data_IF_673255857545
#
_entry.id   IF_673255857545
#
_cell.length_a   1.000
_cell.length_b   1.000
_cell.length_c   1.000
_cell.angle_alpha   90.00
_cell.angle_beta   90.00
_cell.angle_gamma   90.00
#
_symmetry.space_group_name_H-M   'P 1'
#
loop_
_entity.id
_entity.type
_entity.pdbx_description
1 polymer ?
#
# COMPACT_ATOMS: atom_id res chain seq x y z
N UNK A 1 -0.21 2.82 9.42
CA UNK A 1 -0.17 4.41 10.12
C UNK A 1 0.72 5.35 8.74
N UNK A 2 2.22 5.17 9.16
CA UNK A 2 2.86 5.87 7.84
C UNK A 2 2.47 5.59 6.58
N UNK A 3 2.08 4.43 6.28
CA UNK A 3 1.97 4.31 4.72
C UNK A 3 0.55 5.11 4.26
N UNK A 4 -0.37 5.11 5.09
CA UNK A 4 -1.66 6.00 5.34
C UNK A 4 -1.96 7.35 5.22
N UNK A 5 -0.30 7.81 5.85
CA UNK A 5 0.20 9.52 6.06
C UNK A 5 0.55 9.41 4.33
N UNK A 6 1.51 9.10 4.06
CA UNK A 6 2.05 9.00 2.78
C UNK A 6 0.89 9.15 1.64
N UNK A 7 0.27 8.51 1.67
CA UNK A 7 -0.72 8.49 1.10
C UNK A 7 -1.84 9.37 0.82
N UNK A 8 -2.12 9.72 2.43
CA UNK A 8 -3.00 11.39 2.28
C UNK A 8 -1.79 12.57 1.67
N UNK A 9 -0.91 12.78 1.94
CA UNK A 9 0.13 13.78 1.42
C UNK A 9 -0.02 13.49 -0.47
N UNK A 10 0.29 12.37 -0.94
CA UNK A 10 -0.19 12.32 -2.28
C UNK A 10 -1.57 12.97 -2.46
N UNK A 11 -2.77 12.40 -1.78
CA UNK A 11 -3.85 12.98 -1.78
C UNK A 11 -3.65 14.31 -1.84
N UNK A 12 -3.23 14.84 -1.02
CA UNK A 12 -3.32 16.57 -0.98
C UNK A 12 -2.29 17.45 -2.18
N UNK A 13 -1.73 16.64 -2.60
CA UNK A 13 -0.66 16.96 -3.53
C UNK A 13 -1.58 17.79 -4.97
N UNK A 14 -2.65 16.18 -5.16
CA UNK A 14 -3.42 16.60 -5.99
C UNK A 14 -4.34 17.56 -5.59
N UNK A 15 -5.03 17.16 -4.51
CA UNK A 15 -6.43 18.00 -4.10
C UNK A 15 -5.82 19.65 -4.26
N UNK A 16 -4.53 20.33 -3.60
CA UNK A 16 -4.27 21.57 -3.99
C UNK A 16 -4.49 22.06 -4.97
N UNK A 17 -4.09 21.20 -6.10
CA UNK A 17 -4.06 21.46 -7.36
C UNK A 17 -5.26 21.94 -8.11
N UNK A 18 -6.56 21.77 -7.19
CA UNK A 18 -8.06 22.17 -7.64
C UNK A 18 -8.51 23.24 -6.41
N UNK A 19 -8.21 23.38 -5.21
CA UNK A 19 -8.57 24.10 -4.14
C UNK A 19 -7.26 25.06 -3.65
N UNK A 20 -7.39 26.10 -3.19
CA UNK A 20 -6.40 26.79 -2.72
C UNK A 20 -5.83 26.55 -1.44
N UNK A 21 -5.65 25.45 -0.93
CA UNK A 21 -5.90 24.82 0.48
C UNK A 21 -4.66 24.07 1.02
N UNK A 22 -4.03 24.41 2.31
CA UNK A 22 -3.22 23.63 2.86
C UNK A 22 -2.82 22.55 2.45
N UNK A 23 -1.90 21.58 1.94
CA UNK A 23 -1.86 20.35 1.98
C UNK A 23 -1.90 19.42 3.11
N UNK A 24 -1.46 19.94 4.36
CA UNK A 24 -1.14 19.38 5.70
C UNK A 24 -2.89 19.36 5.63
N UNK A 25 -3.76 20.55 6.08
CA UNK A 25 -4.63 21.00 6.04
C UNK A 25 -5.86 19.75 4.77
N UNK A 26 -5.66 19.55 3.75
CA UNK A 26 -6.34 18.75 2.85
C UNK A 26 -6.09 17.32 3.24
N UNK A 27 -4.96 17.21 3.59
CA UNK A 27 -4.30 15.61 4.08
C UNK A 27 -5.61 15.12 5.55
N UNK A 28 -5.28 16.14 6.75
CA UNK A 28 -5.91 15.93 7.77
C UNK A 28 -7.17 16.62 7.85
N UNK A 29 -8.19 16.55 6.69
CA UNK A 29 -9.24 17.02 6.15
C UNK A 29 -9.83 15.47 5.95
N UNK A 30 -9.19 15.14 4.29
CA UNK A 30 -9.67 13.71 3.92
C UNK A 30 -9.26 12.61 4.71
N UNK A 31 -8.67 12.70 6.12
CA UNK A 31 -8.28 11.41 6.68
C UNK A 31 -9.46 11.20 7.91
N UNK A 32 -9.80 12.65 8.36
CA UNK A 32 -11.03 12.79 9.49
C UNK A 32 -12.38 12.02 8.55
N UNK A 33 -12.30 12.72 7.62
CA UNK A 33 -13.86 12.78 6.98
C UNK A 33 -13.62 10.93 6.16
N UNK A 34 -12.86 10.66 5.94
CA UNK A 34 -13.03 8.85 5.80
C UNK A 34 -13.14 7.80 7.10
N UNK A 35 -12.14 8.51 8.03
CA UNK A 35 -12.31 7.79 9.27
C UNK A 35 -14.02 7.88 9.99
N UNK A 36 -14.50 9.22 10.05
CA UNK A 36 -15.84 9.13 10.12
C UNK A 36 -16.73 8.25 9.14
N UNK A 37 -16.48 8.22 7.54
CA UNK A 37 -17.36 6.97 7.04
C UNK A 37 -17.03 5.89 7.37
N UNK A 38 -15.65 5.35 7.83
CA UNK A 38 -15.80 4.53 8.31
C UNK A 38 -16.62 3.82 9.83
N UNK A 39 -16.52 5.00 10.69
CA UNK A 39 -17.33 4.64 12.10
C UNK A 39 -19.27 4.61 11.33
N UNK A 40 -19.61 4.61 10.35
CA UNK A 40 -21.06 4.03 9.75
C UNK A 40 -20.64 3.12 9.36
N UNK A 41 -20.00 2.01 9.16
CA UNK A 41 -19.74 0.29 8.76
C UNK A 41 -19.56 0.61 7.25
N UNK A 42 -19.78 -0.84 6.94
CA UNK A 42 -19.31 -1.23 5.95
C UNK A 42 -20.03 -0.72 4.88
N UNK A 43 -20.88 -0.52 4.94
CA UNK A 43 -21.66 -0.62 3.58
C UNK A 43 -21.25 0.85 3.02
N UNK A 44 -20.47 1.91 3.33
CA UNK A 44 -20.55 3.11 3.03
C UNK A 44 -19.21 2.58 2.67
N UNK A 45 -18.57 2.54 3.21
CA UNK A 45 -16.95 1.99 2.68
C UNK A 45 -16.84 1.20 1.57
N UNK A 46 -17.78 -0.37 1.08
CA UNK A 46 -17.69 -0.56 0.00
C UNK A 46 -18.66 -0.15 -1.42
N UNK A 47 -19.38 0.87 -0.73
CA UNK A 47 -20.03 1.58 -2.18
C UNK A 47 -18.75 2.93 -2.77
N UNK A 48 -17.93 3.49 -1.05
CA UNK A 48 -17.32 4.60 -2.10
C UNK A 48 -16.23 3.90 -2.83
N UNK A 49 -15.40 2.66 -2.39
CA UNK A 49 -14.27 1.71 -2.52
C UNK A 49 -14.82 1.32 -4.17
N UNK A 50 -15.81 0.95 -4.32
CA UNK A 50 -16.68 0.61 -5.94
C UNK A 50 -16.87 1.34 -6.74
N UNK A 51 -17.04 2.73 -6.07
CA UNK A 51 -17.37 3.58 -7.26
C UNK A 51 -15.76 4.64 -7.26
N UNK A 52 -15.30 4.53 -6.60
CA UNK A 52 -13.30 4.98 -6.87
C UNK A 52 -12.59 3.97 -7.35
N UNK A 53 -12.70 2.83 -7.66
CA UNK A 53 -12.30 1.73 -8.43
C UNK A 53 -12.76 1.98 -10.25
N UNK A 54 -13.65 1.99 -10.41
CA UNK A 54 -14.87 2.15 -11.32
C UNK A 54 -14.08 3.28 -12.23
N UNK A 55 -14.19 4.14 -11.29
CA UNK A 55 -13.46 5.53 -11.67
C UNK A 55 -11.92 5.59 -11.84
N UNK A 56 -11.26 5.13 -11.12
CA UNK A 56 -9.66 5.07 -11.41
C UNK A 56 -8.87 3.81 -12.59
N UNK A 57 -9.73 2.66 -12.33
CA UNK A 57 -9.21 1.71 -13.34
C UNK A 57 -9.76 2.01 -15.18
N UNK A 58 -11.05 2.59 -15.12
CA UNK A 58 -11.72 2.92 -15.96
C UNK A 58 -10.47 4.24 -16.92
N UNK A 59 -10.87 5.11 -15.98
CA UNK A 59 -9.83 6.72 -16.59
C UNK A 59 -8.81 5.94 -16.71
N UNK A 60 -8.03 5.15 -15.82
CA UNK A 60 -6.25 4.67 -16.59
C UNK A 60 -6.64 4.11 -17.59
N UNK A 61 -7.37 2.78 -17.88
CA UNK A 61 -7.67 2.26 -19.19
C UNK A 61 -7.58 3.36 -20.40
N UNK A 62 -8.50 4.47 -19.84
CA UNK A 62 -9.06 5.03 -20.79
C UNK A 62 -7.57 6.10 -21.27
N UNK A 63 -6.97 6.22 -20.67
CA UNK A 63 -6.16 7.11 -20.81
C UNK A 63 -4.84 6.31 -21.40
N UNK A 64 -4.83 5.36 -20.87
CA UNK A 64 -3.48 4.38 -22.16
C UNK A 64 -4.35 4.24 -23.52
N UNK A 65 -5.68 3.98 -23.84
CA UNK A 65 -5.84 3.74 -25.26
C UNK A 65 -5.79 5.13 -25.96
N UNK A 66 -6.19 6.45 -25.17
CA UNK A 66 -5.95 7.73 -26.14
C UNK A 66 -4.33 8.00 -26.18
N UNK A 67 -3.33 7.24 -25.34
CA UNK A 67 -2.36 7.40 -25.56
C UNK A 67 -1.65 6.48 -26.71
N UNK A 68 -2.23 5.51 -26.97
CA UNK A 68 -1.53 4.51 -28.09
C UNK A 68 -2.40 5.53 -29.15
N UNK A 69 -3.62 5.68 -28.95
CA UNK A 69 -4.12 6.11 -30.56
C UNK A 69 -3.47 7.52 -30.70
N UNK A 70 -2.81 8.30 -29.90
CA UNK A 70 -2.30 9.66 -30.02
C UNK A 70 -0.91 9.77 -30.75
N UNK A 71 -0.17 8.22 -30.03
CA UNK A 71 0.83 8.26 -30.54
C UNK A 71 1.76 7.45 -31.11
N UNK A 72 0.44 5.95 -31.81
CA UNK A 72 0.65 5.12 -32.26
C UNK A 72 1.37 4.01 -31.74
N UNK A 73 1.42 2.66 -32.00
CA UNK A 73 2.11 1.36 -30.90
C UNK A 73 2.93 1.50 -31.85
N UNK A 74 4.15 2.13 -32.60
CA UNK A 74 5.54 2.19 -32.97
C UNK A 74 6.12 3.38 -32.26
N UNK A 75 5.68 3.84 -31.33
CA UNK A 75 6.51 4.73 -30.72
C UNK A 75 7.42 4.56 -29.68
N UNK A 76 7.65 3.48 -29.34
CA UNK A 76 7.91 2.78 -28.24
C UNK A 76 9.54 3.10 -28.19
N UNK A 77 10.01 3.87 -27.40
CA UNK A 77 11.42 4.53 -26.97
C UNK A 77 12.04 2.68 -25.60
N UNK A 78 11.78 1.86 -26.58
CA UNK A 78 12.87 0.45 -25.51
C UNK A 78 13.77 1.15 -25.39
N UNK A 79 14.30 1.40 -24.17
CA UNK A 79 15.16 1.41 -23.51
C UNK A 79 15.16 -0.15 -22.81
N UNK A 80 15.82 -1.01 -23.93
CA UNK A 80 15.93 -2.42 -22.96
C UNK A 80 17.29 -1.74 -22.67
N UNK A 81 18.28 -0.87 -22.86
CA UNK A 81 19.44 -0.46 -21.89
C UNK A 81 19.08 -0.35 -20.58
N UNK A 82 20.10 -0.69 -19.64
CA UNK A 82 19.51 -0.47 -18.17
C UNK A 82 21.17 0.22 -17.47
N UNK A 83 20.72 1.94 -17.94
CA UNK A 83 22.28 3.02 -17.64
C UNK A 83 22.94 2.74 -16.52
N UNK A 84 21.99 2.36 -15.32
CA UNK A 84 22.35 1.71 -13.51
C UNK A 84 22.35 0.71 -13.51
N UNK A 85 22.45 -0.01 -14.25
CA UNK A 85 22.83 -1.46 -14.44
C UNK A 85 22.20 -2.19 -13.60
N UNK A 86 22.24 -3.24 -13.49
CA UNK A 86 21.60 -4.27 -12.06
C UNK A 86 20.97 -3.25 -10.69
N UNK A 87 22.34 -2.93 -10.45
CA UNK A 87 21.54 -2.14 -9.08
C UNK A 87 20.62 -1.15 -9.05
N UNK A 88 20.35 0.08 -10.33
CA UNK A 88 19.30 0.87 -10.79
C UNK A 88 18.05 -0.38 -10.72
N UNK A 89 17.71 -1.34 -11.40
CA UNK A 89 16.81 -2.50 -11.15
C UNK A 89 16.28 -2.69 -9.96
N UNK A 90 17.56 -2.93 -8.91
CA UNK A 90 16.79 -3.53 -7.63
C UNK A 90 16.60 -2.05 -6.93
N UNK A 91 17.06 -1.23 -7.36
CA UNK A 91 16.41 0.07 -6.19
C UNK A 91 14.88 0.61 -6.86
N UNK A 92 15.14 0.61 -8.38
CA UNK A 92 13.41 0.80 -8.83
C UNK A 92 12.73 -0.11 -8.09
N UNK A 93 13.00 -1.53 -7.96
CA UNK A 93 12.27 -2.78 -7.45
C UNK A 93 12.00 -2.11 -6.11
N UNK A 94 12.36 -1.87 -4.82
CA UNK A 94 12.32 -1.18 -4.13
C UNK A 94 10.95 -0.11 -3.93
N UNK A 95 11.18 0.56 -4.73
CA UNK A 95 10.17 1.78 -4.76
C UNK A 95 8.71 1.38 -5.25
N UNK A 96 8.87 0.47 -6.17
CA UNK A 96 7.71 -0.37 -7.16
C UNK A 96 7.01 -1.10 -6.11
N UNK A 97 7.74 -1.83 -4.85
CA UNK A 97 7.07 -2.38 -4.24
C UNK A 97 6.07 -1.63 -3.31
N UNK A 98 5.99 -0.28 -3.00
CA UNK A 98 5.36 0.63 -2.00
C UNK A 98 3.93 1.10 -3.32
N UNK A 99 4.38 0.44 -4.65
CA UNK A 99 2.91 0.74 -5.47
C UNK A 99 2.22 -0.74 -5.47
N UNK A 100 2.68 -1.34 -4.89
CA UNK A 100 1.83 -3.31 -4.69
C UNK A 100 1.38 -3.03 -3.30
N UNK A 101 1.73 -2.30 -2.17
CA UNK A 101 1.27 -2.30 -0.48
C UNK A 101 -0.25 -2.28 -1.45
N UNK A 102 -1.12 -3.13 -0.25
CA UNK A 102 -2.72 -3.37 -0.25
C UNK A 102 -3.10 -4.47 -0.15
N UNK A 103 -2.52 -5.42 -0.64
CA UNK A 103 -3.08 -6.67 -0.81
C UNK A 103 -3.22 -7.90 0.44
N UNK A 104 -2.38 -6.98 0.88
CA UNK A 104 -2.39 -8.12 2.48
C UNK A 104 -4.10 -7.35 3.27
N UNK A 105 -4.31 -6.33 2.84
CA UNK A 105 -5.28 -5.93 3.91
C UNK A 105 -6.76 -6.62 3.61
N UNK A 106 -6.58 -7.34 2.59
CA UNK A 106 -7.57 -8.44 2.11
C UNK A 106 -7.86 -9.30 3.12
N UNK A 107 -6.49 -9.96 4.08
CA UNK A 107 -7.14 -10.61 5.03
C UNK A 107 -7.59 -10.10 6.14
N UNK A 108 -7.58 -8.77 6.49
CA UNK A 108 -7.77 -7.70 7.53
C UNK A 108 -9.40 -7.97 7.69
N UNK A 109 -10.04 -8.46 6.54
CA UNK A 109 -11.27 -8.54 6.17
C UNK A 109 -12.18 -9.86 5.77
N UNK A 110 -11.39 -11.58 6.11
CA UNK A 110 -11.59 -11.98 6.13
C UNK A 110 -12.28 -12.61 6.55
N UNK A 111 -13.19 -12.25 7.39
CA UNK A 111 -14.34 -12.63 8.33
C UNK A 111 -15.97 -12.06 7.27
N UNK A 112 -15.40 -11.06 6.84
CA UNK A 112 -16.60 -10.06 5.35
C UNK A 112 -17.16 -10.93 4.10
N UNK A 113 -15.71 -11.80 4.01
CA UNK A 113 -15.91 -12.35 2.72
C UNK A 113 -16.19 -13.97 2.80
N UNK A 114 -17.26 -14.00 1.62
CA UNK A 114 -18.13 -15.16 1.47
C UNK A 114 -17.13 -15.83 0.69
N UNK A 115 -17.47 -17.10 1.30
CA UNK A 115 -16.64 -18.16 0.78
C UNK A 115 -15.18 -18.32 1.23
N UNK A 116 -14.75 -17.55 1.96
CA UNK A 116 -13.70 -17.11 2.63
C UNK A 116 -12.17 -17.85 1.77
N UNK A 117 -12.18 -19.37 1.68
CA UNK A 117 -11.43 -20.30 1.79
C UNK A 117 -11.02 -20.25 0.07
N UNK A 118 -11.97 -19.92 -0.67
CA UNK A 118 -11.99 -19.65 -2.13
C UNK A 118 -11.95 -18.55 -2.44
N UNK A 119 -12.58 -17.82 -2.15
CA UNK A 119 -12.12 -16.31 -2.99
C UNK A 119 -11.04 -15.51 -2.10
N UNK A 120 -11.28 -15.37 -1.25
CA UNK A 120 -9.56 -14.84 -0.53
C UNK A 120 -8.08 -14.82 -1.58
N UNK A 121 -8.35 -16.39 -1.70
CA UNK A 121 -6.87 -16.50 -2.63
C UNK A 121 -7.14 -16.08 -3.88
N UNK A 122 -8.08 -16.17 -4.35
CA UNK A 122 -8.81 -15.86 -5.76
C UNK A 122 -8.54 -14.50 -6.17
N UNK A 123 -9.13 -14.00 -5.18
CA UNK A 123 -8.97 -11.87 -5.29
C UNK A 123 -7.47 -11.84 -4.80
N UNK A 124 -6.81 -11.87 -4.04
CA UNK A 124 -5.65 -11.72 -3.68
C UNK A 124 -4.81 -11.93 -5.20
N UNK A 125 -4.52 -12.84 -5.65
CA UNK A 125 -4.03 -13.60 -7.02
C UNK A 125 -4.21 -12.94 -8.39
N UNK A 126 -5.70 -12.63 -8.41
CA UNK A 126 -6.12 -11.54 -9.22
C UNK A 126 -6.17 -10.34 -9.66
N UNK A 127 -5.71 -9.49 -8.69
CA UNK A 127 -5.84 -8.79 -8.35
C UNK A 127 -4.26 -7.94 -8.67
N UNK A 128 -3.52 -8.83 -7.90
CA UNK A 128 -1.87 -8.68 -8.01
C UNK A 128 -1.86 -8.92 -9.75
N UNK A 129 -2.12 -9.51 -10.14
CA UNK A 129 -2.12 -10.11 -11.62
C UNK A 129 -2.61 -8.88 -12.34
N UNK A 130 -3.88 -8.34 -12.35
CA UNK A 130 -4.62 -7.30 -12.98
C UNK A 130 -3.74 -5.56 -12.36
N UNK A 131 -3.15 -5.47 -11.54
CA UNK A 131 -2.52 -4.36 -11.14
C UNK A 131 -1.07 -4.27 -12.07
N UNK A 132 -0.48 -5.51 -11.92
CA UNK A 132 0.86 -5.87 -12.74
C UNK A 132 0.08 -5.24 -14.06
N UNK A 133 -0.78 -5.69 -14.80
CA UNK A 133 -0.76 -5.67 -16.19
C UNK A 133 -1.10 -4.26 -16.40
N UNK A 134 -1.78 -3.69 -15.90
CA UNK A 134 -2.38 -2.03 -15.55
C UNK A 134 -1.28 -1.30 -15.92
N UNK A 135 -0.32 -1.65 -14.90
CA UNK A 135 1.21 -0.42 -14.22
C UNK A 135 2.08 -0.75 -15.78
N UNK A 136 2.26 -1.94 -16.52
CA UNK A 136 2.60 -2.48 -17.50
C UNK A 136 2.22 -1.82 -18.95
N UNK A 137 1.13 -1.94 -18.95
CA UNK A 137 0.71 -0.87 -19.99
C UNK A 137 0.63 0.70 -19.61
N UNK A 138 0.24 1.20 -18.33
CA UNK A 138 0.77 2.91 -18.42
C UNK A 138 2.17 2.81 -18.85
N UNK A 139 3.24 2.28 -18.24
CA UNK A 139 4.97 2.10 -18.10
C UNK A 139 4.63 2.19 -20.07
N UNK A 140 4.09 1.21 -20.83
CA UNK A 140 3.98 1.48 -22.31
C UNK A 140 3.69 2.70 -22.66
N UNK A 141 2.14 3.35 -21.97
CA UNK A 141 1.28 4.23 -22.74
C UNK A 141 2.32 5.42 -22.57
N UNK A 142 2.82 5.99 -20.94
CA UNK A 142 3.65 7.32 -21.25
C UNK A 142 4.99 7.42 -22.02
N UNK A 143 5.39 5.96 -21.98
CA UNK A 143 6.92 6.13 -22.78
C UNK A 143 6.87 5.93 -24.26
N UNK A 144 5.72 5.83 -24.82
CA UNK A 144 5.33 5.66 -26.44
C UNK A 144 5.32 7.48 -26.74
N UNK A 145 4.89 7.79 -25.53
CA UNK A 145 4.52 9.60 -25.55
C UNK A 145 6.00 10.71 -25.65
N UNK A 146 6.46 10.06 -24.23
CA UNK A 146 7.95 10.54 -23.78
C UNK A 146 9.35 10.03 -24.25
N UNK A 147 10.48 10.95 -24.94
CA UNK A 147 11.20 10.11 -24.94
C UNK A 147 12.43 9.70 -23.32
N UNK A 148 13.37 9.37 -23.04
CA UNK A 148 14.05 8.65 -22.41
C UNK A 148 14.82 9.69 -21.44
N UNK A 149 14.83 11.20 -22.29
CA UNK A 149 15.35 12.19 -21.56
C UNK A 149 14.44 13.02 -20.89
N UNK A 150 13.29 13.16 -21.76
CA UNK A 150 12.07 13.97 -21.18
C UNK A 150 11.97 13.27 -19.65
N UNK A 151 11.55 11.58 -19.97
CA UNK A 151 11.45 11.01 -18.80
C UNK A 151 12.00 11.15 -17.66
N UNK A 152 13.74 11.16 -18.01
CA UNK A 152 14.42 11.66 -16.59
C UNK A 152 14.48 13.31 -16.14
N UNK A 153 13.60 13.95 -17.20
CA UNK A 153 13.82 15.17 -16.80
C UNK A 153 12.32 15.59 -16.08
N UNK A 154 11.51 14.67 -16.12
CA UNK A 154 10.41 14.70 -15.04
C UNK A 154 10.86 14.31 -13.80
N UNK A 155 11.29 13.06 -13.48
CA UNK A 155 11.87 12.90 -12.03
C UNK A 155 12.53 13.87 -11.28
N UNK A 156 13.93 14.47 -11.62
CA UNK A 156 14.77 15.86 -11.71
C UNK A 156 13.63 16.65 -11.12
N UNK A 157 12.59 16.96 -11.96
CA UNK A 157 11.38 18.51 -11.75
C UNK A 157 10.65 17.87 -10.91
N UNK A 158 10.80 16.62 -10.05
CA UNK A 158 9.47 16.30 -9.23
C UNK A 158 8.03 15.96 -9.89
N UNK A 159 8.05 16.09 -10.93
CA UNK A 159 6.54 15.98 -11.92
C UNK A 159 6.67 14.31 -12.34
N UNK A 160 5.15 13.97 -12.12
CA UNK A 160 4.94 12.56 -12.50
C UNK A 160 5.26 12.69 -13.98
N UNK A 161 5.63 11.81 -14.71
CA UNK A 161 6.29 11.09 -16.26
C UNK A 161 4.63 11.15 -16.75
N UNK A 162 3.80 10.16 -15.87
CA UNK A 162 2.41 10.38 -16.61
C UNK A 162 1.38 11.53 -16.51
N UNK A 163 1.98 12.58 -15.89
CA UNK A 163 1.05 13.42 -16.26
C UNK A 163 1.41 14.84 -17.35
N UNK A 164 2.78 14.81 -17.29
CA UNK A 164 3.37 14.89 -17.99
C UNK A 164 3.23 14.73 -19.98
N UNK A 165 3.18 13.54 -19.96
CA UNK A 165 2.25 12.92 -21.05
C UNK A 165 1.28 13.14 -21.53
N UNK A 166 0.24 13.20 -20.15
CA UNK A 166 -1.23 13.55 -20.35
C UNK A 166 -1.36 15.25 -20.84
N UNK A 167 -0.20 15.74 -20.10
CA UNK A 167 -0.62 17.22 -20.96
C UNK A 167 0.08 17.82 -21.97
N UNK A 168 1.15 16.93 -22.48
CA UNK A 168 1.59 16.92 -24.57
C UNK A 168 0.74 16.84 -25.04
N UNK A 169 -0.34 15.46 -24.58
CA UNK A 169 -1.29 15.15 -25.81
C UNK A 169 -2.52 15.83 -25.55
N UNK A 170 -3.25 15.93 -24.36
CA UNK A 170 -4.39 16.29 -24.13
C UNK A 170 -4.62 18.05 -23.56
N UNK A 171 -3.29 18.62 -23.19
CA UNK A 171 -3.16 20.03 -22.43
C UNK A 171 -4.09 19.86 -21.10
N UNK A 172 -4.64 20.64 -20.79
CA UNK A 172 -5.29 21.01 -19.03
C UNK A 172 -6.40 19.94 -19.24
N UNK A 173 -7.08 19.86 -20.03
CA UNK A 173 -8.11 18.66 -19.60
C UNK A 173 -7.86 17.69 -19.54
N UNK A 174 -6.49 16.55 -20.37
CA UNK A 174 -6.37 15.13 -19.77
C UNK A 174 -5.57 15.19 -18.38
N UNK A 175 -4.88 16.22 -17.78
CA UNK A 175 -4.11 17.10 -16.31
C UNK A 175 -5.42 16.51 -15.08
N UNK A 176 -6.00 17.59 -15.17
CA UNK A 176 -7.38 17.82 -14.67
C UNK A 176 -8.36 16.04 -14.70
N UNK A 177 -8.57 15.59 -15.64
CA UNK A 177 -8.97 14.20 -15.69
C UNK A 177 -8.16 13.41 -14.45
N UNK A 178 -6.65 13.13 -14.92
CA UNK A 178 -5.48 12.66 -14.46
C UNK A 178 -5.66 12.86 -12.38
N UNK A 179 -5.88 14.08 -12.32
CA UNK A 179 -6.04 14.75 -11.15
C UNK A 179 -6.90 14.28 -10.16
N UNK A 180 -8.12 14.05 -10.94
CA UNK A 180 -9.39 13.57 -10.52
C UNK A 180 -9.29 12.17 -10.02
N UNK A 181 -8.76 11.22 -11.16
CA UNK A 181 -8.53 10.08 -10.82
C UNK A 181 -7.47 9.87 -9.77
N UNK A 182 -6.54 10.43 -9.79
CA UNK A 182 -5.38 10.47 -8.60
C UNK A 182 -6.24 10.82 -7.00
N UNK A 183 -6.82 12.03 -7.25
CA UNK A 183 -7.71 12.31 -5.99
C UNK A 183 -8.38 10.91 -4.95
N UNK A 184 -9.34 10.33 -6.20
CA UNK A 184 -9.95 9.06 -5.83
C UNK A 184 -9.18 8.10 -5.94
N UNK A 185 -8.15 7.84 -6.28
CA UNK A 185 -7.01 7.05 -5.91
C UNK A 185 -6.81 7.05 -4.86
N UNK A 186 -6.68 7.76 -3.91
CA UNK A 186 -5.82 8.11 -3.17
C UNK A 186 -6.68 8.19 -1.61
N UNK A 187 -7.92 8.48 -2.19
CA UNK A 187 -9.12 8.65 -1.19
C UNK A 187 -9.60 7.34 -1.14
N UNK A 188 -9.39 5.91 -1.51
CA UNK A 188 -10.25 4.89 -1.67
C UNK A 188 -8.87 4.02 -0.83
N UNK A 189 -7.43 4.43 -0.83
CA UNK A 189 -6.89 3.50 -0.70
C UNK A 189 -6.61 4.25 0.78
N UNK A 190 -6.68 5.49 1.32
CA UNK A 190 -6.83 5.89 2.49
C UNK A 190 -7.73 5.25 3.61
N UNK A 191 -9.15 5.17 2.69
CA UNK A 191 -10.32 4.40 3.19
C UNK A 191 -9.97 3.13 3.63
N UNK A 192 -9.36 2.54 2.48
CA UNK A 192 -9.06 0.97 3.19
C UNK A 192 -7.79 1.27 4.23
N UNK A 193 -6.80 2.09 4.30
CA UNK A 193 -5.92 1.80 5.26
C UNK A 193 -6.39 1.95 6.63
N UNK A 194 -7.63 2.87 7.03
CA UNK A 194 -8.00 3.23 8.03
C UNK A 194 -9.26 1.79 8.52
N UNK A 195 -9.26 1.18 7.55
CA UNK A 195 -10.03 0.15 7.60
C UNK A 195 -9.83 -1.10 7.89
N UNK A 196 -8.49 -1.16 7.70
CA UNK A 196 -7.46 -2.42 8.02
C UNK A 196 -6.91 -1.97 9.21
N UNK A 197 -6.37 -0.84 9.72
CA UNK A 197 -5.31 -0.97 10.78
C UNK A 197 -6.71 -0.78 11.64
N UNK A 198 -7.92 -0.27 11.82
CA UNK A 198 -8.74 -0.47 12.37
C UNK A 198 -8.88 -1.95 12.77
N UNK A 199 -9.27 -2.65 12.31
CA UNK A 199 -9.69 -4.18 12.52
C UNK A 199 -8.26 -4.96 12.79
N UNK A 200 -7.00 -4.39 12.42
CA UNK A 200 -5.49 -5.29 13.22
C UNK A 200 -5.98 -4.79 14.62
N UNK A 201 -6.47 -3.22 15.19
CA UNK A 201 -6.51 -3.11 16.52
C UNK A 201 -7.19 -3.98 17.15
N UNK A 202 -8.55 -3.79 16.85
CA UNK A 202 -9.56 -5.06 17.48
C UNK A 202 -9.11 -6.54 17.46
N UNK A 203 -8.72 -7.06 15.80
CA UNK A 203 -8.10 -8.22 16.42
C UNK A 203 -7.02 -8.53 17.36
N UNK A 204 -6.18 -7.34 17.72
CA UNK A 204 -5.24 -7.52 19.09
C UNK A 204 -6.01 -7.53 20.28
N UNK A 205 -7.28 -6.38 20.29
CA UNK A 205 -8.15 -6.76 21.95
C UNK A 205 -8.61 -7.79 21.99
N UNK A 206 -8.75 -8.36 21.10
CA UNK A 206 -9.61 -9.95 21.08
C UNK A 206 -8.65 -10.66 21.73
N UNK A 207 -7.44 -10.87 21.21
CA UNK A 207 -6.38 -11.68 21.72
C UNK A 207 -5.55 -10.95 22.90
N UNK A 208 -6.48 -10.04 23.52
CA UNK A 208 -5.52 -9.15 25.25
C UNK A 208 -4.59 -8.59 24.96
N UNK A 209 -3.61 -8.39 23.55
CA UNK A 209 -2.62 -7.87 23.29
C UNK A 209 -3.19 -6.53 23.60
N UNK A 210 -4.12 -5.49 23.45
CA UNK A 210 -4.90 -4.30 23.49
C UNK A 210 -5.63 -4.12 24.83
N UNK A 211 -6.08 -3.11 25.12
CA UNK A 211 -7.50 -2.52 26.19
C UNK A 211 -8.72 -3.17 25.43
N UNK A 212 -9.14 -4.08 26.56
CA UNK A 212 -10.26 -4.53 26.31
C UNK A 212 -11.40 -3.43 25.84
N UNK A 213 -11.31 -2.15 25.85
CA UNK A 213 -11.78 -1.10 25.45
C UNK A 213 -12.34 -0.54 24.03
N UNK A 214 -11.33 -1.14 23.38
CA UNK A 214 -11.21 -1.20 21.55
C UNK A 214 -11.93 -2.00 20.95
N UNK A 215 -12.34 -3.83 21.13
CA UNK A 215 -13.57 -3.61 21.05
C UNK A 215 -14.91 -3.45 20.99
N UNK A 216 -15.05 -2.41 21.78
CA UNK A 216 -16.31 -1.68 21.31
C UNK A 216 -16.33 -1.37 19.82
N UNK A 217 -17.76 -1.91 19.43
CA UNK A 217 -18.42 -1.69 18.01
C UNK A 217 -19.43 -0.65 18.09
N UNK A 218 -19.88 0.07 17.01
CA UNK A 218 -20.73 0.98 16.52
C UNK A 218 -21.65 0.25 16.51
N UNK A 219 -22.88 0.71 16.33
CA UNK A 219 -24.60 0.16 15.97
C UNK A 219 -24.70 -0.23 14.58
N UNK A 220 -23.25 -0.20 13.79
CA UNK A 220 -23.10 -0.74 12.28
C UNK A 220 -22.22 -1.74 12.04
N UNK A 221 -21.49 -2.25 13.62
CA UNK A 221 -20.26 -3.06 13.61
C UNK A 221 -19.38 -2.36 13.78
N UNK A 222 -18.93 -1.00 13.41
CA UNK A 222 -17.67 -0.97 13.31
C UNK A 222 -16.88 -0.60 14.15
N UNK A 223 -14.96 -0.96 14.67
CA UNK A 223 -14.91 -0.93 15.64
C UNK A 223 -14.23 0.56 15.63
N UNK A 224 -15.08 1.95 16.25
CA UNK A 224 -14.99 3.11 16.51
C UNK A 224 -13.81 3.49 17.25
N UNK A 225 -13.70 2.72 18.31
CA UNK A 225 -12.36 3.37 18.90
C UNK A 225 -10.92 3.12 18.28
N UNK A 226 -11.18 1.73 17.87
CA UNK A 226 -9.96 1.34 17.07
C UNK A 226 -9.85 2.28 15.63
N UNK A 227 -10.87 2.90 15.06
CA UNK A 227 -10.58 3.98 14.10
C UNK A 227 -10.06 5.19 14.71
N UNK A 228 -10.19 5.79 15.65
CA UNK A 228 -9.15 6.95 16.72
C UNK A 228 -8.01 6.60 16.92
N UNK A 229 -7.83 5.30 17.27
CA UNK A 229 -6.39 5.18 17.58
C UNK A 229 -5.81 4.88 16.56
N UNK A 230 -6.13 4.05 15.08
CA UNK A 230 -5.65 4.22 14.02
C UNK A 230 -5.29 6.14 13.69
N UNK A 231 -6.28 6.59 13.67
CA UNK A 231 -5.97 8.27 13.32
C UNK A 231 -4.94 9.13 13.80
N UNK A 232 -5.52 8.90 15.27
CA UNK A 232 -4.26 9.75 16.55
C UNK A 232 -2.69 10.16 15.62
N UNK A 233 -1.90 8.66 15.41
CA UNK A 233 -0.39 8.93 15.38
C UNK A 233 -0.88 9.43 13.71
N UNK A 234 -1.51 9.17 13.01
CA UNK A 234 -1.80 9.76 11.23
C UNK A 234 -1.44 11.19 11.34
N UNK A 235 -2.38 12.00 12.03
CA UNK A 235 -2.42 13.18 12.00
C UNK A 235 -0.94 13.42 12.52
N UNK A 236 0.21 13.31 13.72
CA UNK A 236 1.23 14.78 13.82
C UNK A 236 2.36 14.08 12.74
N UNK A 237 1.98 12.88 11.58
CA UNK A 237 3.58 12.62 10.96
C UNK A 237 2.51 13.55 9.26
N UNK A 238 1.55 13.74 9.35
CA UNK A 238 0.84 14.90 8.55
C UNK A 238 1.80 16.31 8.74
N UNK A 239 2.25 16.23 10.04
CA UNK A 239 2.83 18.06 10.30
C UNK A 239 4.30 18.03 9.94
N UNK A 240 4.93 16.23 10.04
CA UNK A 240 6.10 15.87 9.69
C UNK A 240 6.56 16.76 8.08
N UNK A 241 5.89 16.10 7.70
CA UNK A 241 6.16 16.48 6.14
C UNK A 241 7.06 16.11 5.23
N UNK A 242 7.70 14.92 5.89
CA UNK A 242 8.52 13.87 5.06
C UNK A 242 7.66 12.67 3.91
N UNK A 243 7.74 12.87 3.33
CA UNK A 243 7.05 11.78 2.50
C UNK A 243 7.93 11.17 1.96
N UNK A 244 9.06 10.89 1.62
CA UNK A 244 9.98 9.86 1.32
C UNK A 244 10.39 9.29 2.27
N UNK A 245 10.70 9.91 3.84
CA UNK A 245 10.58 9.19 5.29
C UNK A 245 9.61 8.13 5.11
N UNK A 246 8.52 8.56 5.38
CA UNK A 246 7.39 7.92 5.82
C UNK A 246 7.05 6.70 4.32
N UNK A 247 7.61 6.71 3.22
CA UNK A 247 7.15 5.74 2.22
C UNK A 247 8.35 4.75 2.81
N UNK A 248 9.75 5.06 2.81
CA UNK A 248 10.89 4.53 3.06
C UNK A 248 10.40 3.43 4.35
N UNK A 249 10.39 4.10 5.68
CA UNK A 249 9.40 3.45 6.57
C UNK A 249 8.71 2.74 6.69
N UNK A 250 7.80 3.01 5.79
CA UNK A 250 6.25 2.14 5.65
C UNK A 250 6.90 0.76 4.23
N UNK A 251 7.28 0.84 3.41
CA UNK A 251 8.28 -0.04 2.56
C UNK A 251 9.18 -1.36 3.45
N UNK A 252 9.73 -0.70 4.41
CA UNK A 252 11.08 -1.28 5.69
C UNK A 252 9.89 -2.54 6.59
N UNK A 253 9.32 -1.39 7.22
CA UNK A 253 7.95 -2.15 7.68
C UNK A 253 7.38 -2.96 7.01
N UNK A 254 7.03 -3.23 6.15
CA UNK A 254 6.37 -4.35 5.38
C UNK A 254 7.60 -5.32 4.79
N UNK A 255 8.90 -4.84 4.24
CA UNK A 255 9.73 -6.44 4.37
C UNK A 255 9.47 -7.34 5.66
N UNK A 256 9.51 -6.59 6.93
CA UNK A 256 9.79 -7.07 8.14
C UNK A 256 8.62 -7.79 8.85
N UNK A 257 7.36 -7.62 8.07
CA UNK A 257 6.35 -8.72 8.42
C UNK A 257 5.93 -9.70 7.19
N UNK A 258 6.43 -9.42 6.08
CA UNK A 258 6.48 -10.47 4.97
C UNK A 258 7.87 -11.72 5.32
N UNK A 259 8.60 -11.25 5.95
CA UNK A 259 9.70 -11.81 6.58
C UNK A 259 9.06 -13.03 7.89
N UNK A 260 8.25 -12.46 8.87
CA UNK A 260 7.68 -13.11 9.55
C UNK A 260 6.62 -13.81 8.73
N UNK A 261 5.45 -13.74 7.69
CA UNK A 261 4.17 -14.00 6.94
C UNK A 261 5.14 -15.28 6.47
N UNK A 262 6.05 -15.44 5.68
CA UNK A 262 6.96 -16.33 5.15
C UNK A 262 7.29 -17.57 5.83
N UNK A 263 7.66 -17.04 7.10
CA UNK A 263 8.46 -17.97 7.80
C UNK A 263 7.34 -18.70 8.79
N UNK A 264 6.44 -17.82 9.19
CA UNK A 264 5.33 -18.19 9.81
C UNK A 264 4.80 -19.57 9.17
N UNK A 265 4.61 -19.27 7.61
CA UNK A 265 4.06 -20.03 7.04
C UNK A 265 4.78 -21.47 6.78
N UNK A 266 6.24 -21.27 6.47
CA UNK A 266 7.10 -22.39 6.71
C UNK A 266 6.97 -23.47 8.41
N UNK A 267 7.13 -22.59 9.32
CA UNK A 267 7.03 -22.97 10.83
C UNK A 267 5.64 -23.39 10.61
N UNK A 268 4.44 -23.21 10.69
CA UNK A 268 3.66 -23.60 10.36
C UNK A 268 3.12 -25.35 9.77
N UNK A 269 3.77 -25.25 8.40
CA UNK A 269 3.89 -26.52 7.80
C UNK A 269 4.77 -27.72 8.33
N UNK A 270 5.72 -26.93 9.06
CA UNK A 270 6.92 -27.71 9.49
C UNK A 270 5.95 -28.43 11.12
N UNK A 271 5.64 -27.87 11.76
CA UNK A 271 4.81 -28.39 12.78
C UNK A 271 3.49 -28.32 13.42
N UNK A 272 2.56 -28.50 12.33
CA UNK A 272 1.10 -28.72 12.47
C UNK A 272 1.11 -29.38 10.78
N UNK A 273 1.50 -30.52 10.31
CA UNK A 273 1.16 -30.99 8.95
C UNK A 273 -0.15 -31.51 8.42
N UNK A 274 -0.88 -31.97 9.87
CA UNK A 274 -2.16 -32.46 9.79
C UNK A 274 -3.39 -31.23 9.49
N UNK A 275 -2.80 -30.22 9.43
CA UNK A 275 -4.38 -29.52 9.20
C UNK A 275 -4.76 -29.24 7.77
N UNK A 276 -6.36 -29.09 8.10
CA UNK A 276 -6.72 -28.42 6.50
C UNK A 276 -6.25 -27.47 5.84
N UNK A 277 -5.78 -27.79 4.60
CA UNK A 277 -5.21 -26.50 3.56
C UNK A 277 -5.93 -25.98 2.41
N UNK A 278 -6.99 -25.24 2.84
CA UNK A 278 -8.26 -24.75 1.75
C UNK A 278 -7.22 -24.10 0.83
N UNK A 279 -5.83 -23.59 0.83
CA UNK A 279 -4.82 -23.28 -0.60
C UNK A 279 -3.42 -24.53 -0.12
N UNK A 280 -3.15 -24.60 -1.24
CA UNK A 280 -1.66 -25.01 -1.19
C UNK A 280 -1.06 -24.65 -2.07
N UNK A 281 0.45 -24.53 -1.64
CA UNK A 281 1.39 -23.29 -2.12
C UNK A 281 2.29 -24.80 -3.04
N UNK A 282 2.44 -24.36 -4.56
CA UNK A 282 2.95 -25.34 -5.53
C UNK A 282 4.44 -25.56 -4.80
N UNK A 283 5.08 -26.14 -5.83
CA UNK A 283 6.72 -26.24 -5.59
C UNK A 283 6.91 -26.29 -3.85
N UNK A 284 6.82 -27.93 -3.32
CA UNK A 284 7.16 -27.72 -1.73
C UNK A 284 8.28 -28.84 -1.89
N UNK A 285 9.29 -29.25 -1.37
CA UNK A 285 10.59 -29.55 -1.36
C UNK A 285 11.18 -30.19 0.06
N UNK A 286 11.09 -31.33 0.47
CA UNK A 286 11.27 -32.29 1.77
C UNK A 286 9.95 -31.30 2.78
N UNK A 287 9.02 -30.96 2.60
CA UNK A 287 7.95 -30.29 3.50
C UNK A 287 8.11 -28.73 3.49
N UNK A 288 9.18 -28.48 3.11
CA UNK A 288 9.25 -27.10 3.25
C UNK A 288 8.67 -26.31 1.74
N UNK A 289 7.96 -25.05 2.05
CA UNK A 289 7.18 -24.59 0.71
C UNK A 289 8.33 -23.63 0.12
N UNK A 290 9.10 -24.05 -1.05
CA UNK A 290 9.82 -23.07 -1.62
C UNK A 290 9.63 -21.66 -1.78
N UNK A 291 8.90 -21.50 -1.74
CA UNK A 291 8.01 -20.12 -2.75
C UNK A 291 8.27 -18.94 -1.46
N UNK A 292 7.39 -19.57 -0.75
CA UNK A 292 8.00 -18.39 1.09
C UNK A 292 9.19 -18.58 1.22
N UNK A 293 9.90 -19.57 1.01
CA UNK A 293 11.40 -19.34 1.88
C UNK A 293 12.14 -18.74 0.82
N UNK A 294 11.74 -18.59 -0.68
CA UNK A 294 12.73 -17.34 -1.72
C UNK A 294 12.06 -16.20 -1.11
N UNK A 295 11.28 -16.15 -1.21
CA UNK A 295 10.26 -14.72 -0.59
C UNK A 295 10.89 -14.27 0.80
N UNK A 296 11.21 -14.87 1.32
CA UNK A 296 11.54 -14.44 3.09
C UNK A 296 13.11 -14.35 2.66
N UNK A 297 13.98 -14.81 1.99
CA UNK A 297 15.30 -14.45 1.75
C UNK A 297 15.34 -13.30 0.64
N UNK A 298 14.15 -13.21 -0.33
CA UNK A 298 14.40 -12.48 -0.86
C UNK A 298 14.40 -11.03 -0.15
N UNK A 299 13.22 -10.46 0.31
CA UNK A 299 12.85 -9.46 1.23
C UNK A 299 13.98 -9.48 2.27
N UNK A 300 14.26 -10.43 2.67
CA UNK A 300 15.76 -10.58 3.45
C UNK A 300 16.42 -9.11 3.01
N UNK A 301 17.17 -9.97 1.44
CA UNK A 301 18.01 -9.05 0.70
C UNK A 301 17.73 -7.31 0.24
N UNK A 302 16.00 -6.91 0.18
CA UNK A 302 15.84 -5.94 0.22
C UNK A 302 15.93 -5.10 1.24
N UNK A 303 15.74 -5.56 2.66
CA UNK A 303 15.82 -4.72 3.74
C UNK A 303 16.93 -4.31 3.70
N UNK A 304 17.74 -5.50 3.49
CA UNK A 304 19.57 -5.28 4.36
C UNK A 304 19.52 -4.05 2.84
N UNK A 305 19.60 -4.33 1.52
CA UNK A 305 19.73 -3.09 0.99
C UNK A 305 19.39 -1.70 1.19
N UNK A 306 17.84 -1.25 1.62
CA UNK A 306 17.95 -0.71 2.26
C UNK A 306 17.93 0.38 3.64
N UNK A 307 18.27 -0.79 4.67
CA UNK A 307 19.13 -0.41 5.81
C UNK A 307 20.54 -0.13 5.22
N UNK A 308 21.01 -0.63 4.49
CA UNK A 308 22.22 -0.34 4.02
C UNK A 308 22.69 1.32 3.56
N UNK A 309 21.91 1.66 2.70
CA UNK A 309 21.58 3.01 2.22
C UNK A 309 21.31 3.78 3.13
N UNK A 310 20.30 3.74 4.26
CA UNK A 310 19.43 4.65 4.98
C UNK A 310 19.40 4.02 6.32
N UNK A 311 21.13 4.33 7.08
CA UNK A 311 21.10 3.86 8.45
C UNK A 311 20.67 4.28 9.28
N UNK A 312 20.08 5.52 9.22
CA UNK A 312 18.87 5.88 10.00
C UNK A 312 17.78 5.09 10.91
N UNK A 313 16.97 4.66 9.77
CA UNK A 313 15.84 3.42 9.38
C UNK A 313 16.20 2.63 10.60
N UNK A 314 17.52 1.79 10.61
CA UNK A 314 18.07 1.11 11.25
C UNK A 314 17.77 1.55 13.02
N UNK A 315 18.24 2.58 13.33
CA UNK A 315 18.19 2.86 14.63
C UNK A 315 16.75 3.51 15.48
N UNK A 316 15.75 3.64 14.32
CA UNK A 316 14.67 3.82 14.39
C UNK A 316 13.69 2.42 14.22
N UNK A 317 14.17 0.96 13.57
CA UNK A 317 13.17 -0.39 14.07
C UNK A 317 14.05 -0.66 15.28
N UNK A 318 15.03 -0.39 15.81
CA UNK A 318 15.91 -0.79 17.17
C UNK A 318 15.07 -0.12 18.64
N UNK A 319 14.78 1.35 18.05
CA UNK A 319 14.04 2.10 18.90
C UNK A 319 12.41 0.75 19.15
N UNK A 320 11.80 1.03 17.84
CA UNK A 320 10.37 0.51 18.13
C UNK A 320 10.86 -0.85 18.32
N UNK A 321 11.54 -1.87 18.14
CA UNK A 321 11.93 -3.17 18.74
C UNK A 321 11.88 -3.33 20.14
N UNK A 322 12.54 -2.35 20.90
CA UNK A 322 12.28 -1.80 22.49
C UNK A 322 11.26 -1.44 22.66
N UNK A 323 10.74 -0.39 22.29
CA UNK A 323 9.54 -0.20 23.09
C UNK A 323 8.64 -1.07 22.96
N UNK A 324 8.59 -1.87 21.85
CA UNK A 324 7.31 -3.23 22.00
C UNK A 324 7.57 -4.54 22.97
N UNK A 325 9.69 -4.73 23.06
CA UNK A 325 9.95 -5.30 24.31
C UNK A 325 9.42 -4.70 25.89
N UNK A 326 9.54 -3.24 25.77
CA UNK A 326 9.69 -2.95 27.10
C UNK A 326 7.76 -2.78 27.46
N UNK A 327 7.02 -2.91 26.31
CA UNK A 327 5.44 -2.62 26.57
C UNK A 327 5.00 -4.51 26.49
N UNK A 328 5.68 -5.32 25.94
CA UNK A 328 5.51 -6.85 26.49
C UNK A 328 6.10 -7.02 27.90
N UNK A 329 7.05 -6.67 28.41
CA UNK A 329 7.44 -6.82 29.40
C UNK A 329 6.85 -6.29 30.71
N UNK A 330 5.98 -5.03 30.75
CA UNK A 330 5.27 -4.01 31.35
C UNK A 330 3.22 -4.87 31.24
N UNK A 331 3.42 -5.45 30.36
CA UNK A 331 2.22 -6.40 30.39
C UNK A 331 2.35 -7.33 30.91
N UNK A 332 3.29 -8.24 30.60
CA UNK A 332 4.01 -9.31 31.28
C UNK A 332 4.22 -9.59 32.99
N UNK A 333 4.65 -8.06 33.43
CA UNK A 333 4.18 -7.93 34.86
C UNK A 333 2.52 -7.56 35.88
N UNK A 334 1.76 -7.06 34.73
CA UNK A 334 0.58 -7.07 34.71
C UNK A 334 -0.51 -8.02 34.88
N UNK A 335 0.23 -8.85 33.92
CA UNK A 335 -1.04 -9.82 34.20
C UNK A 335 -0.71 -11.28 35.03
N UNK A 336 0.99 -11.27 35.29
CA UNK A 336 0.98 -12.16 36.35
C UNK A 336 0.90 -13.50 36.04
N UNK A 337 1.29 -14.01 34.87
CA UNK A 337 1.53 -15.38 34.38
C UNK A 337 3.12 -15.64 34.83
#
# INVERSE_FOLDING_TARGET
>A
MAACTTIAFGFAQYFSGFLPVSPQLAAVSVVLLLGFVNYFGMRAVYLFNDFAIFLKVGGLIALVVLFFAAAGFGGFHFAFDSPKGTAGIVSASVLLFFAYMGFQVLANVAEEVKDVRRNLPRAILISIGMTALIYILIAFAFTSVLSYEKIVGTVESGKGALAVAAGEIGGPAFLLALGIIAIFSTADTIMICLMGGSRIIYGMAEDKALPRQLLHTTSSGAPGLAILVTIIPIIPLIFMGDISLLARVSVSGMFILFIFDNLSVIALRLKQPGLARPFRIPFSIANVPMLPLIAALATVGLLAYELYYHPLMLEGFVGLALVGLVLNEAEYRLTGD
#
